data_IF_234188790219
#
_entry.id   IF_234188790219
#
_cell.length_a   1.000
_cell.length_b   1.000
_cell.length_c   1.000
_cell.angle_alpha   90.00
_cell.angle_beta   90.00
_cell.angle_gamma   90.00
#
_symmetry.space_group_name_H-M   'P 1'
#
loop_
_entity.id
_entity.type
_entity.pdbx_description
1 polymer ?
#
# COMPACT_ATOMS: atom_id res chain seq x y z
N UNK A 1 9.30 4.44 -2.74
CA UNK A 1 9.63 5.24 -3.07
C UNK A 1 9.03 5.27 -4.22
N UNK A 2 8.28 6.65 -4.58
CA UNK A 2 7.33 6.54 -5.51
C UNK A 2 7.40 5.52 -7.08
N UNK A 3 6.28 5.87 -7.63
CA UNK A 3 6.90 4.99 -9.21
C UNK A 3 6.63 6.01 -9.85
N UNK A 4 7.45 6.23 -10.90
CA UNK A 4 7.88 6.71 -11.97
C UNK A 4 7.26 6.38 -13.74
N UNK A 5 6.66 6.91 -13.73
CA UNK A 5 5.76 6.56 -15.54
C UNK A 5 6.34 7.73 -16.76
N UNK A 6 7.03 7.22 -17.78
CA UNK A 6 7.21 7.99 -19.09
C UNK A 6 6.38 7.67 -19.85
N UNK A 7 5.83 9.12 -20.29
CA UNK A 7 4.74 8.75 -21.45
C UNK A 7 5.51 9.85 -22.38
N UNK A 8 5.81 8.77 -23.56
CA UNK A 8 6.53 9.72 -24.74
C UNK A 8 5.12 10.58 -25.54
N UNK A 9 5.51 11.55 -26.01
CA UNK A 9 5.01 12.16 -27.44
C UNK A 9 4.09 11.34 -28.00
N UNK A 10 2.68 11.66 -28.39
CA UNK A 10 2.12 10.49 -28.92
C UNK A 10 0.78 11.65 -29.09
N UNK A 11 -0.06 11.18 -30.24
CA UNK A 11 -0.91 11.58 -30.57
C UNK A 11 -2.31 11.06 -30.67
N UNK A 12 -3.20 11.01 -30.56
CA UNK A 12 -4.61 10.04 -30.13
C UNK A 12 -5.65 10.98 -30.90
N UNK A 13 -6.70 9.99 -31.41
CA UNK A 13 -7.91 10.56 -32.00
C UNK A 13 -8.67 10.10 -30.61
N UNK A 14 -9.68 11.81 -30.70
CA UNK A 14 -10.57 11.69 -29.10
C UNK A 14 -11.76 12.00 -29.82
N UNK A 15 -12.45 10.60 -29.70
CA UNK A 15 -13.87 10.32 -30.55
C UNK A 15 -14.76 11.27 -29.73
N UNK A 16 -15.01 12.34 -28.97
CA UNK A 16 -15.55 12.82 -28.15
C UNK A 16 -15.89 14.12 -28.90
N UNK A 17 -14.22 15.12 -28.90
CA UNK A 17 -13.68 16.10 -29.97
C UNK A 17 -14.45 16.04 -31.89
N UNK A 18 -14.05 14.88 -32.12
CA UNK A 18 -13.76 14.86 -33.28
C UNK A 18 -12.48 15.00 -34.04
N UNK A 19 -11.00 15.23 -33.01
CA UNK A 19 -9.75 15.68 -33.60
C UNK A 19 -8.76 15.00 -32.45
N UNK A 20 -7.31 15.64 -33.29
CA UNK A 20 -6.40 14.60 -32.36
C UNK A 20 -5.64 15.09 -31.27
N UNK A 21 -5.84 14.59 -30.66
CA UNK A 21 -5.52 15.57 -28.85
C UNK A 21 -3.21 14.93 -28.75
N UNK A 22 -2.38 16.00 -28.88
CA UNK A 22 -1.11 15.72 -28.96
C UNK A 22 -1.04 15.63 -27.37
N UNK A 23 -0.79 14.68 -27.15
CA UNK A 23 0.50 14.38 -25.67
C UNK A 23 1.87 14.89 -25.66
N UNK A 24 2.18 16.16 -25.08
CA UNK A 24 4.08 15.98 -25.11
C UNK A 24 4.47 14.99 -24.06
N UNK A 25 5.85 15.02 -24.26
CA UNK A 25 6.83 14.12 -23.48
C UNK A 25 5.98 14.56 -22.03
N UNK A 26 6.02 13.50 -21.12
CA UNK A 26 5.85 13.57 -19.51
C UNK A 26 6.38 12.52 -18.82
N UNK A 27 7.45 13.12 -17.74
CA UNK A 27 8.20 11.72 -16.50
C UNK A 27 6.70 12.24 -15.47
N UNK A 28 6.07 11.56 -15.08
CA UNK A 28 4.89 11.53 -14.41
C UNK A 28 5.57 10.66 -12.78
N UNK A 29 5.05 11.08 -11.87
CA UNK A 29 5.90 10.87 -10.27
C UNK A 29 4.22 10.22 -9.60
N UNK A 30 4.06 9.04 -9.79
CA UNK A 30 2.73 8.56 -8.84
C UNK A 30 3.46 7.95 -7.55
N UNK A 31 2.26 8.39 -6.68
CA UNK A 31 2.23 7.88 -4.96
C UNK A 31 0.70 6.98 -4.77
N UNK A 32 0.83 6.30 -4.32
CA UNK A 32 -0.31 5.50 -3.83
C UNK A 32 -0.53 5.81 -2.16
N UNK A 33 -1.14 6.69 -2.05
CA UNK A 33 -0.79 7.91 -0.79
C UNK A 33 -2.36 7.83 -0.28
N UNK A 34 -2.07 8.08 1.19
CA UNK A 34 -3.52 9.30 1.29
C UNK A 34 -3.97 10.18 0.83
N UNK A 35 -3.28 11.03 0.36
CA UNK A 35 -3.71 11.86 -0.27
C UNK A 35 -4.65 11.66 -1.17
N UNK A 36 -3.77 10.86 -2.44
CA UNK A 36 -4.65 9.80 -3.46
C UNK A 36 -6.12 9.45 -3.14
N UNK A 37 -5.43 8.72 -1.73
CA UNK A 37 -7.13 8.33 -1.29
C UNK A 37 -8.23 9.27 -1.36
N UNK A 38 -7.85 10.19 -0.32
CA UNK A 38 -8.93 11.33 0.13
C UNK A 38 -9.41 11.57 -1.56
N UNK A 39 -8.51 12.41 -2.25
CA UNK A 39 -8.88 12.92 -3.31
C UNK A 39 -10.31 12.05 -4.25
N UNK A 40 -9.93 11.15 -4.15
CA UNK A 40 -10.69 10.01 -5.08
C UNK A 40 -11.90 9.74 -4.14
N UNK A 41 -12.03 9.50 -2.69
CA UNK A 41 -12.96 9.29 -2.21
C UNK A 41 -13.83 10.39 -1.69
N UNK A 42 -13.30 11.55 -1.62
CA UNK A 42 -13.95 13.01 -2.14
C UNK A 42 -14.84 13.02 -3.22
N UNK A 43 -14.23 13.03 -4.65
CA UNK A 43 -15.19 12.94 -5.53
C UNK A 43 -16.20 11.98 -5.88
N UNK A 44 -16.06 10.26 -5.36
CA UNK A 44 -16.57 9.42 -5.87
C UNK A 44 -17.90 9.13 -4.57
N UNK A 45 -17.44 9.70 -3.25
CA UNK A 45 -18.14 9.46 -2.05
C UNK A 45 -18.52 8.01 -2.11
N UNK A 46 -17.21 7.02 -1.86
CA UNK A 46 -17.36 6.18 -1.63
C UNK A 46 -15.94 5.43 -1.16
N UNK A 47 -15.53 4.45 -0.11
CA UNK A 47 -14.91 3.98 0.50
C UNK A 47 -14.05 3.26 -0.68
N UNK A 48 -12.82 3.03 -0.53
CA UNK A 48 -12.08 3.32 -2.05
C UNK A 48 -11.60 1.75 -1.61
N UNK A 49 -11.36 1.43 0.00
CA UNK A 49 -10.41 0.22 0.25
C UNK A 49 -11.94 -0.86 0.72
N UNK A 50 -12.74 -0.94 0.06
CA UNK A 50 -14.12 -1.65 -0.12
C UNK A 50 -14.06 -3.10 -0.83
N UNK A 51 -14.15 -3.78 -0.79
CA UNK A 51 -14.17 -5.14 -1.43
C UNK A 51 -14.84 -5.35 -2.38
N UNK A 52 -15.65 -3.84 -2.92
CA UNK A 52 -16.60 -3.94 -3.86
C UNK A 52 -16.03 -3.51 -5.13
N UNK A 53 -16.43 -4.34 -6.37
CA UNK A 53 -15.80 -3.78 -7.93
C UNK A 53 -16.00 -2.39 -8.26
N UNK A 54 -14.62 -2.03 -8.71
CA UNK A 54 -14.81 -0.65 -8.95
C UNK A 54 -14.55 -0.62 -11.01
N UNK A 55 -15.56 0.69 -11.21
CA UNK A 55 -15.62 0.69 -12.94
C UNK A 55 -14.14 1.45 -13.14
N UNK A 56 -13.92 0.74 -14.83
CA UNK A 56 -12.69 0.92 -15.47
C UNK A 56 -12.79 2.67 -15.08
N UNK A 57 -13.90 3.85 -14.96
CA UNK A 57 -13.31 4.96 -14.67
C UNK A 57 -13.37 4.95 -13.41
N UNK A 58 -13.71 4.78 -12.46
CA UNK A 58 -13.13 4.79 -11.11
C UNK A 58 -11.81 4.50 -10.58
N UNK A 59 -11.32 3.45 -11.29
CA UNK A 59 -10.10 3.02 -11.80
C UNK A 59 -8.93 4.01 -12.32
N UNK A 60 -9.21 4.80 -13.79
CA UNK A 60 -8.40 5.46 -14.48
C UNK A 60 -8.65 6.53 -13.47
N UNK A 61 -9.17 7.51 -12.71
CA UNK A 61 -9.63 8.32 -12.04
C UNK A 61 -9.01 8.63 -10.59
N UNK A 62 -8.02 7.06 -10.02
CA UNK A 62 -8.04 6.87 -9.00
C UNK A 62 -6.59 6.75 -9.31
N UNK A 63 -5.71 6.26 -10.24
CA UNK A 63 -4.59 6.79 -11.07
C UNK A 63 -4.58 8.29 -11.24
N UNK A 64 -5.05 8.81 -12.07
CA UNK A 64 -5.06 10.46 -11.91
C UNK A 64 -4.84 10.88 -10.76
N UNK A 65 -5.42 10.59 -9.61
CA UNK A 65 -5.63 10.93 -7.80
C UNK A 65 -3.91 10.64 -7.34
N UNK A 66 -3.01 9.52 -7.93
CA UNK A 66 -1.88 9.33 -7.79
C UNK A 66 -1.10 10.18 -7.99
N UNK A 67 -0.96 11.05 -8.99
CA UNK A 67 -0.06 12.19 -9.90
C UNK A 67 0.86 13.22 -8.89
N UNK A 68 1.37 13.28 -8.57
CA UNK A 68 1.67 14.27 -7.57
C UNK A 68 2.74 15.57 -8.17
N UNK A 69 2.70 15.28 -10.00
CA UNK A 69 3.03 16.37 -10.76
C UNK A 69 1.93 17.25 -10.69
N UNK A 70 2.56 18.88 -10.53
CA UNK A 70 1.30 19.84 -10.09
C UNK A 70 0.56 20.43 -11.93
N UNK A 71 1.48 20.65 -13.14
CA UNK A 71 1.65 20.92 -13.83
C UNK A 71 1.02 19.73 -15.07
N UNK A 72 -0.07 18.97 -14.96
CA UNK A 72 -0.28 17.95 -15.72
C UNK A 72 -1.44 18.11 -15.84
N UNK A 73 -2.19 17.95 -17.24
CA UNK A 73 -3.65 17.95 -17.83
C UNK A 73 -4.28 16.61 -17.00
N UNK A 74 -5.16 17.13 -16.80
CA UNK A 74 -6.00 15.51 -16.67
C UNK A 74 -6.28 14.31 -17.39
N UNK A 75 -6.18 14.85 -19.03
CA UNK A 75 -6.56 13.83 -19.61
C UNK A 75 -4.76 13.06 -19.95
N UNK A 76 -4.16 13.26 -19.31
CA UNK A 76 -2.63 12.69 -18.76
C UNK A 76 -3.16 10.96 -19.14
N UNK A 77 -3.82 11.09 -18.59
CA UNK A 77 -4.55 9.38 -17.95
C UNK A 77 -4.83 8.65 -19.35
N UNK A 78 -5.22 8.95 -20.76
CA UNK A 78 -5.44 8.30 -21.83
C UNK A 78 -4.18 8.03 -22.52
N UNK A 79 -3.12 8.91 -21.97
CA UNK A 79 -1.94 8.59 -22.50
C UNK A 79 -1.21 7.35 -22.03
N UNK A 80 -1.37 6.66 -20.77
CA UNK A 80 -1.23 5.49 -20.34
C UNK A 80 -0.96 3.99 -21.44
N UNK A 81 -0.08 3.57 -21.37
CA UNK A 81 -0.01 2.66 -22.37
C UNK A 81 -0.79 0.92 -20.71
N UNK A 82 -1.24 0.00 -21.46
CA UNK A 82 -1.55 -1.28 -20.99
C UNK A 82 -0.33 -1.82 -19.86
N UNK A 83 0.87 -1.35 -20.75
CA UNK A 83 2.23 -1.60 -19.53
C UNK A 83 2.47 -0.81 -18.64
N UNK A 84 1.95 0.17 -18.47
CA UNK A 84 1.81 1.25 -17.66
C UNK A 84 0.69 1.18 -16.43
N UNK A 85 -0.43 0.45 -16.66
CA UNK A 85 -1.63 0.39 -15.81
C UNK A 85 -0.85 -0.66 -15.49
N UNK A 86 -0.23 -2.19 -15.56
CA UNK A 86 -0.10 -3.27 -14.96
C UNK A 86 1.31 -2.58 -13.71
N UNK A 87 1.95 -1.32 -14.50
CA UNK A 87 3.68 -0.86 -13.22
C UNK A 87 2.08 -0.69 -11.90
N UNK A 88 1.58 -0.01 -12.15
CA UNK A 88 0.45 1.05 -11.29
C UNK A 88 -0.09 0.12 -10.82
N UNK A 89 -0.48 -1.01 -10.88
CA UNK A 89 -1.31 -2.29 -10.07
C UNK A 89 -0.17 -2.77 -9.49
N UNK A 90 0.85 -3.41 -9.81
CA UNK A 90 1.80 -3.70 -9.12
C UNK A 90 2.39 -3.32 -8.10
N UNK A 91 2.61 -1.78 -8.60
CA UNK A 91 3.15 -0.69 -7.53
C UNK A 91 2.02 -0.42 -6.39
N UNK A 92 0.62 -0.64 -6.58
CA UNK A 92 -0.36 -0.76 -5.58
C UNK A 92 -0.29 -1.96 -4.65
N UNK A 93 0.34 -2.84 -5.43
CA UNK A 93 -0.44 -4.48 -4.41
C UNK A 93 0.94 -4.18 -3.36
N UNK A 94 1.95 -3.84 -4.07
CA UNK A 94 3.31 -4.10 -3.12
C UNK A 94 3.37 -3.55 -1.82
N UNK A 95 3.71 -4.57 -0.74
CA UNK A 95 3.58 -3.93 0.33
C UNK A 95 5.21 -2.92 0.49
N UNK A 96 5.34 -1.98 1.07
CA UNK A 96 6.80 -0.95 1.18
C UNK A 96 6.96 -0.78 2.65
N UNK A 97 6.54 -2.24 3.38
CA UNK A 97 7.35 -2.22 4.81
C UNK A 97 8.49 -3.15 4.95
N UNK A 98 8.70 -3.02 5.67
CA UNK A 98 9.95 -4.43 6.78
C UNK A 98 9.28 -4.76 7.67
N UNK A 99 7.78 -4.49 8.29
CA UNK A 99 7.68 -4.49 9.56
C UNK A 99 6.34 -5.51 9.40
N UNK A 100 6.33 -7.02 9.96
CA UNK A 100 5.32 -8.16 10.07
C UNK A 100 4.44 -7.74 11.12
N UNK A 101 3.54 -7.59 10.92
CA UNK A 101 2.17 -7.23 12.59
C UNK A 101 1.83 -8.70 12.81
N UNK A 102 2.17 -9.74 13.99
CA UNK A 102 1.46 -10.93 13.96
C UNK A 102 -0.22 -10.65 13.72
N UNK A 103 -0.58 -11.40 12.90
CA UNK A 103 -2.03 -11.40 12.71
C UNK A 103 -3.02 -12.55 14.25
N UNK A 104 -3.76 -11.77 14.77
CA UNK A 104 -3.95 -12.13 15.93
C UNK A 104 -5.28 -13.45 15.79
N UNK A 105 -4.69 -14.66 15.72
CA UNK A 105 -5.42 -15.81 15.13
C UNK A 105 -6.62 -16.11 16.12
N UNK A 106 -6.45 -15.43 17.63
CA UNK A 106 -7.98 -15.74 18.55
C UNK A 106 -8.38 -14.41 19.18
N UNK A 107 -8.77 -13.73 18.37
CA UNK A 107 -9.26 -12.70 18.90
C UNK A 107 -11.00 -13.29 18.90
N UNK A 108 -11.73 -13.14 20.02
CA UNK A 108 -12.86 -13.16 19.92
C UNK A 108 -13.85 -11.86 20.33
N UNK A 109 -12.74 -11.14 20.27
CA UNK A 109 -13.61 -9.65 19.63
C UNK A 109 -14.06 -9.43 18.32
N UNK A 110 -14.96 -9.00 18.64
CA UNK A 110 -16.31 -8.99 17.19
C UNK A 110 -15.04 -7.92 15.82
N UNK A 111 -14.78 -8.45 14.91
CA UNK A 111 -13.94 -7.81 13.54
C UNK A 111 -15.25 -6.59 14.00
N UNK A 112 -14.12 -5.57 13.57
CA UNK A 112 -14.93 -3.97 13.59
C UNK A 112 -15.45 -4.74 12.16
N UNK A 113 -17.17 -3.80 11.28
CA UNK A 113 -16.93 -4.59 10.11
C UNK A 113 -16.80 -2.99 9.68
N UNK A 114 -16.56 -2.13 9.72
CA UNK A 114 -16.10 -0.61 9.76
C UNK A 114 -14.97 -0.80 8.41
N UNK A 115 -15.70 -0.29 7.60
CA UNK A 115 -14.34 0.15 6.47
C UNK A 115 -13.46 1.02 6.39
N UNK A 116 -12.27 0.63 6.16
CA UNK A 116 -11.46 1.91 6.47
C UNK A 116 -11.11 3.13 5.44
N UNK A 117 -11.64 4.01 5.54
CA UNK A 117 -11.65 5.49 4.81
C UNK A 117 -10.97 6.54 5.15
N UNK A 118 -10.53 7.25 3.97
CA UNK A 118 -9.03 8.21 4.63
C UNK A 118 -9.30 9.08 5.44
N UNK A 119 -10.91 9.17 6.06
CA UNK A 119 -11.42 10.03 7.43
C UNK A 119 -10.70 9.34 8.29
N UNK A 120 -11.10 7.99 8.55
CA UNK A 120 -10.88 6.81 9.49
C UNK A 120 -9.35 6.79 9.54
N UNK A 121 -8.24 6.99 8.59
CA UNK A 121 -6.74 6.69 8.86
C UNK A 121 -6.70 8.51 9.13
N UNK A 122 -6.77 9.33 8.51
CA UNK A 122 -6.71 10.53 9.22
C UNK A 122 -6.77 10.79 11.03
N UNK A 123 -8.25 9.64 11.32
CA UNK A 123 -8.68 9.89 12.92
C UNK A 123 -7.43 9.67 13.78
N UNK A 124 -6.97 8.27 13.07
CA UNK A 124 -6.26 7.28 13.71
C UNK A 124 -4.90 8.20 14.00
N UNK A 125 -4.24 8.65 12.34
CA UNK A 125 -2.85 9.17 13.01
C UNK A 125 -3.09 10.52 13.53
N UNK A 126 -4.14 11.56 13.81
CA UNK A 126 -4.32 12.32 14.56
C UNK A 126 -4.41 12.00 16.20
N UNK A 127 -4.60 10.59 16.58
CA UNK A 127 -4.50 10.43 17.94
C UNK A 127 -3.77 9.68 18.35
N UNK A 128 -2.51 9.36 17.31
CA UNK A 128 -1.15 9.00 17.75
C UNK A 128 -0.58 9.97 17.68
N UNK A 129 -1.04 12.05 17.19
CA UNK A 129 -0.13 12.57 17.32
C UNK A 129 1.64 12.66 15.93
N UNK A 130 0.60 11.42 14.81
CA UNK A 130 1.63 11.09 13.61
C UNK A 130 1.17 12.34 12.58
N UNK A 131 0.36 12.75 12.33
CA UNK A 131 -0.24 13.34 11.54
C UNK A 131 0.33 14.86 11.08
N UNK A 132 1.38 14.53 10.17
CA UNK A 132 2.46 15.46 9.04
C UNK A 132 2.07 15.26 7.61
N UNK A 133 2.46 16.27 7.02
CA UNK A 133 2.52 16.08 5.30
C UNK A 133 3.63 15.14 4.69
N UNK A 134 4.55 14.54 5.80
CA UNK A 134 5.74 13.24 5.20
C UNK A 134 4.44 12.13 5.23
N UNK A 135 4.09 11.95 6.36
CA UNK A 135 3.11 10.91 6.31
C UNK A 135 1.91 10.51 6.01
N UNK A 136 1.23 11.44 4.94
CA UNK A 136 -0.25 11.79 4.35
C UNK A 136 0.71 11.56 2.41
N UNK A 137 1.87 11.44 2.57
CA UNK A 137 2.58 11.56 1.31
C UNK A 137 3.41 9.73 1.36
N UNK A 138 3.23 8.75 2.36
CA UNK A 138 3.85 7.47 2.75
C UNK A 138 3.09 6.86 1.54
N UNK A 139 3.64 5.79 0.99
CA UNK A 139 2.62 4.51 0.21
C UNK A 139 1.84 3.89 1.33
N UNK A 140 0.51 3.88 1.40
CA UNK A 140 -0.24 3.71 1.89
C UNK A 140 -0.56 2.46 2.68
N UNK A 141 0.64 1.08 1.77
CA UNK A 141 0.57 0.33 2.97
C UNK A 141 1.07 0.35 3.86
N UNK A 142 2.22 1.17 3.83
CA UNK A 142 3.47 1.93 5.26
C UNK A 142 2.50 2.64 6.19
N UNK A 143 1.60 3.45 5.92
CA UNK A 143 0.79 4.44 6.69
C UNK A 143 -0.57 3.28 7.24
N UNK A 144 -0.86 2.25 6.84
CA UNK A 144 -1.73 1.11 7.91
C UNK A 144 -1.15 0.32 8.56
N UNK A 145 0.53 0.16 7.89
CA UNK A 145 0.97 -1.07 8.82
C UNK A 145 1.62 0.25 10.55
N UNK A 146 1.76 1.20 10.37
CA UNK A 146 2.29 2.41 11.21
C UNK A 146 0.74 2.23 12.64
N UNK A 147 -0.32 2.35 11.75
CA UNK A 147 -1.73 2.43 12.47
C UNK A 147 -1.90 1.05 13.25
N UNK A 148 -1.42 -0.07 12.39
CA UNK A 148 -1.54 -1.57 13.11
C UNK A 148 -0.44 -1.83 14.03
N UNK A 149 0.79 -0.96 13.92
CA UNK A 149 1.73 -1.65 14.92
C UNK A 149 1.38 -0.79 16.39
N UNK A 150 0.65 0.43 16.17
CA UNK A 150 0.44 1.69 17.22
C UNK A 150 -1.06 1.11 17.96
N UNK A 151 -1.94 0.22 17.34
CA UNK A 151 -2.64 -0.69 18.13
C UNK A 151 -2.62 -1.57 18.80
N UNK A 152 -1.44 -2.99 18.10
CA UNK A 152 -0.79 -3.72 19.05
C UNK A 152 0.16 -3.00 20.43
N UNK A 153 0.45 -2.49 20.06
CA UNK A 153 1.26 -1.68 20.96
C UNK A 153 1.01 -0.90 22.04
N UNK A 154 -0.75 -0.47 21.83
CA UNK A 154 -1.39 0.33 22.93
C UNK A 154 -2.48 -0.83 23.48
N UNK A 155 -2.68 -2.24 23.25
CA UNK A 155 -3.56 -3.64 23.91
C UNK A 155 -2.44 -3.28 25.24
N UNK A 156 -2.81 -3.77 26.09
CA UNK A 156 -1.93 -4.19 27.66
C UNK A 156 -1.84 -5.47 27.36
N UNK A 157 -0.69 -5.52 27.09
CA UNK A 157 0.28 -7.17 27.40
C UNK A 157 -0.80 -7.91 27.88
N UNK A 158 -1.19 -9.07 27.58
CA UNK A 158 -1.47 -9.91 28.46
C UNK A 158 -0.12 -10.62 29.31
N UNK A 159 0.20 -10.76 30.06
CA UNK A 159 0.94 -10.53 30.86
C UNK A 159 1.12 -12.23 30.71
N UNK A 160 2.03 -12.40 29.67
CA UNK A 160 2.11 -14.32 29.68
C UNK A 160 2.68 -14.20 30.96
N UNK A 161 2.20 -15.81 31.67
CA UNK A 161 2.02 -16.16 32.60
C UNK A 161 3.58 -16.29 32.32
N UNK A 162 4.91 -16.74 33.36
CA UNK A 162 6.58 -16.45 33.00
C UNK A 162 6.72 -18.61 32.18
N UNK A 163 5.63 -18.97 32.72
CA UNK A 163 5.92 -20.27 31.99
C UNK A 163 5.39 -20.10 30.31
N UNK A 164 4.42 -19.47 29.78
CA UNK A 164 4.23 -19.57 28.77
C UNK A 164 5.12 -18.85 27.88
N UNK A 165 6.04 -17.62 28.68
CA UNK A 165 6.64 -16.40 27.96
C UNK A 165 8.03 -17.56 27.76
N UNK A 166 7.99 -18.59 28.38
CA UNK A 166 9.43 -19.39 28.19
C UNK A 166 9.39 -20.51 27.60
N UNK A 167 8.21 -21.27 27.00
CA UNK A 167 7.78 -22.27 26.33
C UNK A 167 7.72 -21.63 24.69
N UNK A 168 7.25 -20.42 24.17
CA UNK A 168 7.22 -19.36 23.33
C UNK A 168 8.44 -18.92 22.87
N UNK A 169 9.55 -18.51 24.34
CA UNK A 169 11.17 -18.37 23.85
C UNK A 169 11.75 -20.04 23.39
N UNK A 170 11.08 -21.14 23.88
CA UNK A 170 12.18 -22.15 23.62
C UNK A 170 11.18 -22.57 22.02
N UNK A 171 10.29 -22.14 21.83
CA UNK A 171 9.75 -22.77 20.62
C UNK A 171 10.40 -21.93 19.53
N UNK A 172 10.59 -19.92 19.70
CA UNK A 172 11.48 -19.72 18.48
C UNK A 172 12.82 -19.61 18.35
N UNK A 173 13.59 -20.64 19.49
CA UNK A 173 14.87 -20.97 19.58
C UNK A 173 15.31 -22.43 18.78
N UNK A 174 14.47 -23.33 18.66
CA UNK A 174 14.48 -24.61 18.21
C UNK A 174 14.17 -24.26 16.68
N UNK A 175 13.17 -23.59 16.53
CA UNK A 175 12.92 -23.04 14.93
C UNK A 175 13.90 -22.43 14.33
N UNK A 176 14.37 -21.49 15.06
CA UNK A 176 15.58 -20.60 14.74
C UNK A 176 17.22 -21.72 14.10
N UNK A 177 16.89 -22.69 15.26
CA UNK A 177 17.83 -23.53 15.05
C UNK A 177 17.73 -24.47 14.24
N UNK A 178 16.94 -25.27 13.90
CA UNK A 178 16.29 -25.94 12.49
C UNK A 178 16.61 -25.11 11.00
N UNK A 179 16.74 -23.96 11.32
CA UNK A 179 16.49 -22.57 9.96
C UNK A 179 18.16 -22.74 9.90
N UNK A 180 19.04 -22.64 10.96
CA UNK A 180 20.44 -22.70 11.17
C UNK A 180 20.87 -23.96 10.54
N UNK A 181 20.50 -24.85 10.99
CA UNK A 181 21.03 -26.05 10.36
C UNK A 181 20.59 -26.90 8.85
N UNK A 182 20.08 -26.34 8.28
CA UNK A 182 19.00 -26.37 6.98
C UNK A 182 20.23 -25.48 6.41
N UNK A 183 20.42 -24.36 6.57
CA UNK A 183 21.63 -23.58 6.10
C UNK A 183 22.83 -24.23 5.98
N UNK A 184 23.63 -24.40 6.98
CA UNK A 184 24.74 -25.17 7.11
C UNK A 184 24.77 -26.20 6.12
N UNK A 185 23.59 -27.04 5.96
CA UNK A 185 23.42 -28.24 5.07
C UNK A 185 23.59 -27.68 3.60
N UNK A 186 22.88 -26.62 3.61
CA UNK A 186 22.93 -26.23 2.27
C UNK A 186 24.41 -26.00 1.70
N UNK A 187 25.11 -25.32 2.59
CA UNK A 187 26.72 -24.33 2.53
C UNK A 187 27.65 -25.50 2.11
N UNK A 188 27.09 -26.79 3.08
CA UNK A 188 28.28 -28.21 2.57
C UNK A 188 28.07 -29.00 1.55
N UNK A 189 26.62 -29.13 1.13
CA UNK A 189 26.31 -29.29 -0.27
C UNK A 189 26.56 -28.38 -1.42
N UNK A 190 27.42 -27.18 -0.83
CA UNK A 190 27.65 -26.21 -1.84
C UNK A 190 29.12 -26.42 -2.12
N UNK A 191 29.67 -26.83 -1.67
CA UNK A 191 31.08 -26.91 -1.95
C UNK A 191 31.33 -28.28 -1.95
N UNK A 192 30.82 -29.30 -2.21
CA UNK A 192 30.62 -30.60 -2.78
C UNK A 192 30.60 -30.58 -4.04
N UNK A 193 30.33 -29.17 -5.11
CA UNK A 193 30.13 -29.38 -6.20
C UNK A 193 31.30 -28.78 -6.85
#
# INVERSE_FOLDING_TARGET
>A
MPLKIFIPRKEMWDESRGEFVTFEEHKLTLEHSLVSLTKWESKWCKPFLSPEEKTQEEIMDYVRCMIMDEDVEDDIIYAFSPSDMKKVEAYIAKDQTATTVPEEKNSNEPKSNELMTSELIYYYLGQMQCLTPTIENWHLSRTLTLIRVASFKQKPEKTLDNKQALAQCEDIREANMRKFEEWKRKQQNSIKR
#
